data_IF_388123286352
#
_entry.id   IF_388123286352
#
_cell.length_a   1.000
_cell.length_b   1.000
_cell.length_c   1.000
_cell.angle_alpha   90.00
_cell.angle_beta   90.00
_cell.angle_gamma   90.00
#
_symmetry.space_group_name_H-M   'P 1'
#
loop_
_entity.id
_entity.type
_entity.pdbx_description
1 polymer ?
#
# COMPACT_ATOMS: atom_id res chain seq x y z
N UNK A 1 -6.72 -16.33 -17.04
CA UNK A 1 -6.22 -17.02 -15.96
C UNK A 1 -6.84 -16.10 -14.76
N UNK A 2 -7.56 -16.88 -13.66
CA UNK A 2 -7.56 -15.94 -12.31
C UNK A 2 -6.12 -15.86 -11.77
N UNK A 3 -5.88 -14.19 -11.46
CA UNK A 3 -4.78 -13.67 -10.65
C UNK A 3 -4.48 -15.07 -9.21
N UNK A 4 -5.55 -15.43 -8.82
CA UNK A 4 -5.40 -16.07 -7.57
C UNK A 4 -6.60 -16.84 -7.54
N UNK A 5 -6.81 -18.04 -7.36
CA UNK A 5 -7.37 -19.60 -7.03
C UNK A 5 -8.87 -18.82 -5.45
N UNK A 6 -9.74 -19.83 -5.75
CA UNK A 6 -10.29 -19.59 -4.97
C UNK A 6 -10.02 -20.45 -3.59
N UNK A 7 -9.20 -21.23 -4.10
CA UNK A 7 -8.71 -22.36 -3.19
C UNK A 7 -7.75 -21.64 -1.99
N UNK A 8 -6.98 -20.54 -2.96
CA UNK A 8 -5.59 -19.81 -1.71
C UNK A 8 -6.26 -18.70 -0.98
N UNK A 9 -7.49 -18.39 -1.47
CA UNK A 9 -8.69 -17.35 -0.73
C UNK A 9 -9.39 -17.60 0.49
N UNK A 10 -9.95 -19.27 0.20
CA UNK A 10 -10.20 -20.01 1.31
C UNK A 10 -9.17 -20.17 2.40
N UNK A 11 -8.17 -20.95 2.39
CA UNK A 11 -6.94 -21.20 3.04
C UNK A 11 -6.52 -20.17 3.50
N UNK A 12 -6.24 -19.09 3.21
CA UNK A 12 -5.61 -17.59 3.80
C UNK A 12 -6.86 -17.22 4.91
N UNK A 13 -8.14 -17.34 4.64
CA UNK A 13 -9.48 -17.03 5.44
C UNK A 13 -9.68 -15.58 5.17
N UNK A 14 -9.69 -15.05 3.83
CA UNK A 14 -10.23 -13.92 3.05
C UNK A 14 -11.98 -14.11 3.36
N UNK A 15 -12.48 -14.84 3.19
CA UNK A 15 -13.99 -15.37 3.16
C UNK A 15 -14.23 -14.80 4.75
N UNK A 16 -13.64 -14.99 5.91
CA UNK A 16 -14.23 -14.20 7.45
C UNK A 16 -14.28 -12.77 7.02
N UNK A 17 -15.42 -12.62 7.50
CA UNK A 17 -15.96 -11.19 7.57
C UNK A 17 -16.29 -10.65 9.17
N UNK A 18 -16.32 -9.66 9.98
CA UNK A 18 -16.53 -9.43 11.23
C UNK A 18 -18.13 -9.45 12.20
N UNK A 19 -18.17 -9.70 12.64
CA UNK A 19 -19.27 -9.95 13.69
C UNK A 19 -20.66 -9.13 13.07
N UNK A 20 -21.48 -9.69 13.09
CA UNK A 20 -23.02 -9.31 12.54
C UNK A 20 -23.37 -7.90 13.13
N UNK A 21 -23.28 -7.88 14.17
CA UNK A 21 -23.64 -6.12 14.74
C UNK A 21 -22.80 -5.11 14.56
N UNK A 22 -21.40 -5.52 13.94
CA UNK A 22 -21.01 -4.82 13.81
C UNK A 22 -20.65 -4.31 11.85
N UNK A 23 -21.05 -4.78 10.94
CA UNK A 23 -21.46 -4.60 9.76
C UNK A 23 -22.25 -3.35 9.34
N UNK A 24 -21.51 -3.38 8.08
CA UNK A 24 -21.89 -1.53 7.69
C UNK A 24 -22.70 -2.32 6.64
N UNK A 25 -24.49 -1.97 6.45
CA UNK A 25 -25.67 -2.23 5.44
C UNK A 25 -25.06 -2.36 3.85
N UNK A 26 -24.38 -1.02 3.17
CA UNK A 26 -23.54 -1.55 2.17
C UNK A 26 -22.93 -2.27 1.38
N UNK A 27 -22.30 -3.55 2.39
CA UNK A 27 -21.23 -4.07 2.25
C UNK A 27 -22.59 -5.67 2.07
N UNK A 28 -23.85 -5.50 1.77
CA UNK A 28 -24.50 -6.32 1.71
C UNK A 28 -24.57 -7.32 0.36
N UNK A 29 -24.16 -6.35 -0.35
CA UNK A 29 -23.64 -7.14 -1.90
C UNK A 29 -22.35 -7.93 -2.07
N UNK A 30 -21.99 -7.74 -0.94
CA UNK A 30 -20.45 -8.60 -1.22
C UNK A 30 -20.36 -9.60 0.19
N UNK A 31 -21.77 -10.05 0.22
CA UNK A 31 -21.78 -11.07 2.26
C UNK A 31 -22.45 -12.35 1.31
N UNK A 32 -21.81 -13.51 1.32
CA UNK A 32 -22.47 -14.93 1.30
C UNK A 32 -23.35 -15.17 2.24
N UNK A 33 -23.66 -15.17 3.27
CA UNK A 33 -24.00 -15.62 4.25
C UNK A 33 -23.37 -15.30 5.77
N UNK A 34 -24.43 -15.89 7.20
CA UNK A 34 -24.38 -15.84 8.25
C UNK A 34 -23.97 -17.08 8.96
N UNK A 35 -22.71 -17.07 9.48
CA UNK A 35 -22.84 -18.20 10.24
C UNK A 35 -21.80 -18.17 11.54
N UNK A 36 -22.75 -18.65 12.68
CA UNK A 36 -21.98 -18.24 13.79
C UNK A 36 -21.98 -16.52 14.75
N UNK A 37 -22.58 -16.27 13.91
CA UNK A 37 -22.73 -15.05 14.15
C UNK A 37 -21.72 -13.83 13.67
N UNK A 38 -21.17 -14.25 12.85
CA UNK A 38 -19.88 -13.63 11.41
C UNK A 38 -20.57 -13.65 10.25
N UNK A 39 -20.53 -12.66 9.82
CA UNK A 39 -20.91 -12.43 7.77
C UNK A 39 -19.52 -13.26 7.71
N UNK A 40 -20.27 -14.39 6.41
CA UNK A 40 -18.89 -14.82 5.23
C UNK A 40 -19.51 -14.13 4.14
N UNK A 41 -17.91 -13.39 3.82
CA UNK A 41 -17.33 -12.60 2.20
C UNK A 41 -17.98 -13.88 1.40
N UNK A 42 -18.30 -13.38 0.20
CA UNK A 42 -19.03 -13.99 -1.28
C UNK A 42 -17.10 -13.80 -1.82
N UNK A 43 -16.57 -15.08 -1.86
CA UNK A 43 -15.24 -15.26 -2.74
C UNK A 43 -14.80 -14.88 -4.40
N UNK A 44 -16.11 -15.92 -4.74
CA UNK A 44 -16.86 -15.66 -6.03
C UNK A 44 -16.63 -13.78 -6.57
N UNK A 45 -16.97 -13.15 -5.81
CA UNK A 45 -17.09 -11.56 -6.11
C UNK A 45 -15.43 -11.17 -5.93
N UNK A 46 -14.67 -11.59 -4.65
CA UNK A 46 -13.36 -11.13 -4.20
C UNK A 46 -12.54 -11.61 -5.49
N UNK A 47 -12.75 -12.54 -6.07
CA UNK A 47 -12.02 -12.75 -6.94
C UNK A 47 -12.49 -11.87 -8.33
N UNK A 48 -13.26 -11.48 -8.68
CA UNK A 48 -13.48 -10.47 -9.80
C UNK A 48 -13.12 -8.79 -9.54
N UNK A 49 -13.30 -8.65 -8.14
CA UNK A 49 -13.29 -7.55 -7.58
C UNK A 49 -11.69 -7.54 -7.34
N UNK A 50 -10.73 -8.08 -7.38
CA UNK A 50 -9.09 -8.78 -6.87
C UNK A 50 -9.03 -8.08 -8.31
N UNK A 51 -9.36 -9.26 -9.21
CA UNK A 51 -8.87 -8.67 -11.00
C UNK A 51 -9.04 -7.60 -11.05
N UNK A 52 -9.99 -6.65 -10.68
CA UNK A 52 -10.20 -5.52 -11.36
C UNK A 52 -8.85 -4.77 -10.80
N UNK A 53 -8.59 -4.81 -9.51
CA UNK A 53 -7.89 -4.25 -8.84
C UNK A 53 -6.46 -4.51 -9.33
N UNK A 54 -6.23 -5.65 -9.89
CA UNK A 54 -4.98 -6.02 -10.30
C UNK A 54 -4.46 -5.55 -11.92
N UNK A 55 -5.63 -5.44 -12.21
CA UNK A 55 -5.64 -4.91 -14.07
C UNK A 55 -4.95 -3.51 -13.66
N UNK A 56 -5.90 -2.83 -13.03
CA UNK A 56 -5.55 -1.36 -12.97
C UNK A 56 -4.06 -0.86 -12.26
N UNK A 57 -3.95 -1.72 -11.36
CA UNK A 57 -2.86 -1.20 -10.23
C UNK A 57 -1.54 -2.24 -11.78
N UNK A 58 -1.52 -2.60 -12.19
CA UNK A 58 -0.44 -3.26 -13.69
C UNK A 58 -0.07 -1.95 -14.17
N UNK A 59 -1.64 -1.89 -14.99
CA UNK A 59 -2.04 -0.46 -16.07
C UNK A 59 -1.44 0.76 -15.24
N UNK A 60 -1.35 1.23 -14.20
CA UNK A 60 -0.45 2.21 -13.64
C UNK A 60 0.76 2.22 -13.21
N UNK A 61 1.25 0.91 -12.93
CA UNK A 61 2.92 0.75 -12.75
C UNK A 61 3.47 0.47 -14.28
N UNK A 62 2.68 0.04 -15.28
CA UNK A 62 3.07 0.14 -16.61
C UNK A 62 3.05 1.56 -17.22
N UNK A 63 2.80 2.66 -16.58
CA UNK A 63 2.64 4.18 -16.81
C UNK A 63 3.68 4.99 -16.05
N UNK A 64 4.77 4.11 -15.34
CA UNK A 64 6.20 4.34 -14.59
C UNK A 64 5.54 5.45 -13.32
N UNK A 65 3.69 5.11 -12.50
CA UNK A 65 3.64 5.90 -11.66
C UNK A 65 3.29 4.64 -10.37
N UNK A 66 3.97 5.46 -9.45
CA UNK A 66 4.33 4.88 -8.01
C UNK A 66 2.87 4.82 -7.03
N UNK A 67 2.95 3.55 -6.28
CA UNK A 67 1.67 3.02 -5.52
C UNK A 67 2.28 3.08 -4.05
N UNK A 68 1.44 4.14 -3.25
CA UNK A 68 1.71 4.43 -1.89
C UNK A 68 0.76 2.70 -0.86
N UNK A 69 1.47 2.29 -0.43
CA UNK A 69 0.69 0.97 0.39
C UNK A 69 0.55 1.26 1.82
N UNK A 70 -0.55 1.29 2.20
CA UNK A 70 -0.78 1.80 3.63
C UNK A 70 -1.30 1.05 4.38
N UNK A 71 -1.26 0.23 5.51
CA UNK A 71 -1.61 -0.39 6.47
C UNK A 71 -1.20 -0.17 7.88
N UNK A 72 -1.56 0.40 8.93
CA UNK A 72 -0.95 0.76 10.51
C UNK A 72 -1.99 -0.22 11.19
N UNK A 73 -2.64 -1.31 10.81
CA UNK A 73 -3.25 -2.26 11.63
C UNK A 73 -1.92 -2.98 12.07
N UNK A 74 -1.82 -3.85 13.12
CA UNK A 74 -1.03 -4.26 13.46
C UNK A 74 -0.77 -6.07 12.75
N UNK A 75 -1.90 -6.41 11.96
CA UNK A 75 -1.24 -8.04 11.70
C UNK A 75 -0.95 -7.29 9.90
N UNK A 76 -1.13 -6.19 9.40
CA UNK A 76 -1.01 -5.68 7.97
C UNK A 76 0.76 -4.95 8.04
N UNK A 77 1.27 -4.56 9.48
CA UNK A 77 2.31 -3.75 9.36
C UNK A 77 3.50 -4.56 8.68
N UNK A 78 3.39 -5.32 8.73
CA UNK A 78 5.01 -6.51 8.29
C UNK A 78 4.43 -6.79 6.72
N UNK A 79 3.36 -7.67 6.34
CA UNK A 79 2.73 -7.46 5.30
C UNK A 79 3.17 -6.24 4.41
N UNK A 80 2.78 -4.99 4.63
CA UNK A 80 3.03 -4.10 3.85
C UNK A 80 4.15 -3.72 3.86
N UNK A 81 5.22 -3.81 4.35
CA UNK A 81 6.59 -3.29 4.37
C UNK A 81 7.13 -4.25 3.57
N UNK A 82 6.91 -5.34 3.97
CA UNK A 82 8.30 -6.65 3.15
C UNK A 82 7.76 -6.21 1.32
N UNK A 83 6.40 -6.60 1.17
CA UNK A 83 5.71 -6.32 -0.01
C UNK A 83 6.12 -5.26 -0.88
N UNK A 84 5.97 -4.00 -0.08
CA UNK A 84 5.90 -2.46 -1.00
C UNK A 84 7.75 -2.57 -0.83
N UNK A 85 8.58 -3.16 -0.01
CA UNK A 85 9.69 -2.73 -0.27
C UNK A 85 10.52 -3.96 -1.59
N UNK A 86 10.21 -5.25 -1.64
CA UNK A 86 10.33 -6.37 -2.34
C UNK A 86 9.93 -5.87 -4.08
N UNK A 87 9.37 -4.59 -3.92
CA UNK A 87 8.34 -4.14 -5.78
C UNK A 87 9.24 -2.96 -5.60
N UNK A 88 9.90 -2.05 -4.70
CA UNK A 88 10.53 -0.89 -4.47
C UNK A 88 9.29 0.10 -4.71
N UNK A 89 8.03 0.24 -3.98
CA UNK A 89 6.98 0.83 -3.83
C UNK A 89 7.38 1.84 -2.38
N UNK A 90 6.58 2.66 -2.09
CA UNK A 90 6.29 2.94 -0.72
C UNK A 90 5.42 2.70 0.23
N UNK A 91 5.35 2.90 1.48
CA UNK A 91 4.49 1.96 2.39
C UNK A 91 4.67 3.16 3.63
N UNK A 92 3.24 3.44 4.50
CA UNK A 92 2.92 3.67 5.77
C UNK A 92 2.54 2.25 6.31
N UNK A 93 3.34 1.87 7.22
CA UNK A 93 3.23 1.04 8.28
C UNK A 93 2.64 0.97 9.50
N UNK A 94 3.23 2.56 10.25
CA UNK A 94 3.21 2.87 11.53
C UNK A 94 2.10 3.56 11.99
N UNK A 95 1.49 4.83 11.56
CA UNK A 95 0.77 5.75 11.54
C UNK A 95 1.03 6.48 10.52
N UNK A 96 -0.17 7.46 10.21
CA UNK A 96 -0.56 7.68 9.07
C UNK A 96 -0.49 9.08 9.77
N UNK A 97 0.26 10.27 9.08
CA UNK A 97 0.51 11.40 9.45
C UNK A 97 -0.31 12.36 9.08
N UNK A 98 -1.43 13.12 9.53
CA UNK A 98 -1.89 14.14 8.94
C UNK A 98 -1.27 14.95 7.74
N UNK A 99 -2.19 15.38 6.62
CA UNK A 99 -1.17 16.22 5.72
C UNK A 99 -0.36 15.58 4.97
N UNK A 100 0.18 14.01 4.67
CA UNK A 100 0.99 13.44 4.30
C UNK A 100 0.98 13.26 2.65
N UNK A 101 0.06 13.85 2.29
CA UNK A 101 -0.31 13.79 0.80
C UNK A 101 -0.96 15.28 0.45
N UNK A 102 -1.46 15.58 1.05
CA UNK A 102 -2.36 16.83 0.93
C UNK A 102 -1.31 18.26 2.12
N UNK A 103 -0.16 17.93 2.18
CA UNK A 103 0.81 19.25 2.64
C UNK A 103 2.13 18.39 2.49
N UNK A 104 2.12 17.72 1.19
CA UNK A 104 3.53 16.75 1.08
C UNK A 104 4.73 17.88 1.11
N UNK A 105 4.46 19.18 0.58
CA UNK A 105 5.82 20.21 0.40
C UNK A 105 5.95 20.31 2.06
N UNK A 106 5.33 20.08 3.06
CA UNK A 106 6.14 20.18 4.60
C UNK A 106 6.54 18.53 4.75
N UNK A 107 6.07 17.70 5.00
CA UNK A 107 6.52 16.51 4.69
C UNK A 107 7.86 16.09 4.04
N UNK A 108 7.92 16.91 2.81
CA UNK A 108 9.22 16.65 2.32
C UNK A 108 10.63 17.47 2.85
N UNK A 109 9.88 18.35 3.81
CA UNK A 109 11.06 19.29 4.49
C UNK A 109 11.18 17.80 5.79
N UNK A 110 10.64 17.51 6.31
CA UNK A 110 10.62 16.40 7.69
C UNK A 110 11.31 14.88 6.97
N UNK A 111 11.23 14.90 5.83
CA UNK A 111 12.44 13.72 4.86
C UNK A 111 13.49 14.40 4.86
N UNK A 112 14.06 15.69 4.96
CA UNK A 112 15.12 16.20 4.04
C UNK A 112 15.91 16.54 5.64
N UNK A 113 15.05 16.71 6.74
CA UNK A 113 15.79 16.77 8.18
C UNK A 113 16.33 15.62 8.44
N UNK A 114 15.40 14.24 8.05
CA UNK A 114 16.32 12.59 8.83
C UNK A 114 17.25 12.64 7.94
N UNK A 115 17.29 12.79 6.25
CA UNK A 115 18.56 12.46 5.90
C UNK A 115 19.70 13.21 6.45
N UNK A 116 19.55 14.90 6.60
CA UNK A 116 20.92 15.87 7.14
C UNK A 116 20.99 14.98 9.02
N UNK A 117 20.32 14.25 9.73
CA UNK A 117 20.48 14.36 10.84
C UNK A 117 20.93 12.77 10.73
N UNK A 118 21.03 12.28 9.91
CA UNK A 118 21.44 10.70 9.27
C UNK A 118 22.89 10.77 8.71
N UNK A 119 23.32 11.66 7.61
CA UNK A 119 24.48 11.95 7.00
C UNK A 119 25.28 12.97 8.58
N UNK A 120 24.61 13.51 9.58
CA UNK A 120 25.66 14.29 10.69
C UNK A 120 25.61 13.00 11.49
N UNK A 121 24.97 11.79 11.67
CA UNK A 121 25.29 11.01 12.46
C UNK A 121 26.73 9.79 11.54
N UNK A 122 26.23 9.97 10.64
CA UNK A 122 27.40 8.93 9.58
C UNK A 122 29.22 9.99 9.06
N UNK A 123 28.99 11.43 9.19
CA UNK A 123 30.03 12.18 9.40
C UNK A 123 30.50 12.78 10.42
N UNK A 124 29.95 11.64 11.67
CA UNK A 124 30.83 11.53 13.31
C UNK A 124 30.56 13.21 14.05
N UNK A 125 29.70 13.79 13.21
CA UNK A 125 29.04 15.81 14.00
C UNK A 125 29.05 15.13 15.36
N UNK A 126 28.10 14.02 16.00
CA UNK A 126 27.77 13.78 17.14
C UNK A 126 28.66 13.31 18.51
N UNK A 127 30.28 13.08 17.75
CA UNK A 127 31.13 13.45 18.59
C UNK A 127 31.37 14.63 19.29
N UNK A 128 31.06 15.49 18.41
CA UNK A 128 31.66 16.90 18.89
C UNK A 128 30.63 17.60 19.86
N UNK A 129 28.75 16.59 19.87
CA UNK A 129 28.02 17.42 20.46
C UNK A 129 27.69 17.15 21.88
N UNK A 130 27.13 18.21 22.70
CA UNK A 130 27.07 17.72 23.88
C UNK A 130 26.41 16.13 23.98
N UNK A 131 26.50 15.29 25.15
CA UNK A 131 25.17 14.40 25.18
C UNK A 131 23.80 14.16 25.52
N UNK A 132 23.39 15.31 25.75
CA UNK A 132 21.96 15.37 25.78
C UNK A 132 21.79 15.58 24.65
N UNK A 133 22.05 16.61 23.51
CA UNK A 133 22.36 17.07 22.24
C UNK A 133 21.70 15.59 21.65
N UNK A 134 22.67 14.96 21.21
CA UNK A 134 22.98 13.82 20.75
C UNK A 134 21.78 12.66 20.83
N UNK A 135 21.28 12.61 22.17
CA UNK A 135 20.62 11.70 22.58
C UNK A 135 19.31 12.62 21.72
N UNK A 136 19.10 13.25 21.93
CA UNK A 136 17.40 14.26 21.47
C UNK A 136 17.76 13.90 19.80
N UNK A 137 18.97 13.86 18.88
CA UNK A 137 19.21 14.37 17.66
C UNK A 137 18.31 12.40 17.48
N UNK A 138 19.13 11.19 17.76
CA UNK A 138 18.41 9.59 17.97
C UNK A 138 17.25 9.67 17.81
N UNK A 139 16.58 10.55 19.29
CA UNK A 139 15.57 10.16 19.09
C UNK A 139 14.39 10.76 18.36
N UNK A 140 14.69 12.17 17.09
CA UNK A 140 14.55 12.36 16.30
C UNK A 140 14.60 11.55 14.99
N UNK A 141 15.64 11.14 14.88
CA UNK A 141 15.59 9.93 13.94
C UNK A 141 14.80 9.12 13.85
N UNK A 142 14.80 7.64 15.12
CA UNK A 142 14.17 7.00 15.22
C UNK A 142 12.83 7.28 14.89
N UNK A 143 12.54 8.42 15.61
CA UNK A 143 10.69 8.87 15.45
C UNK A 143 10.54 9.14 13.90
N UNK A 144 11.70 9.81 13.24
CA UNK A 144 11.17 9.95 11.62
C UNK A 144 11.10 8.83 10.98
N UNK A 145 12.09 7.74 11.15
CA UNK A 145 12.69 6.60 10.52
C UNK A 145 11.13 5.50 10.88
N UNK A 146 10.55 5.51 11.73
CA UNK A 146 9.69 4.97 12.23
C UNK A 146 8.21 5.01 11.44
N UNK A 147 7.88 6.57 11.03
CA UNK A 147 6.85 7.25 10.22
C UNK A 147 7.00 7.57 9.21
N UNK A 148 8.49 7.75 8.71
CA UNK A 148 8.67 8.51 7.31
C UNK A 148 9.52 7.80 6.42
N UNK A 149 10.29 6.95 7.36
CA UNK A 149 11.17 5.78 6.14
C UNK A 149 10.58 5.08 4.83
N UNK A 150 9.28 4.68 4.84
CA UNK A 150 9.01 4.20 3.60
C UNK A 150 8.45 5.10 3.04
N UNK A 151 8.73 6.37 3.12
CA UNK A 151 8.02 7.07 1.93
C UNK A 151 9.34 8.04 1.69
N UNK A 152 10.60 7.82 2.29
CA UNK A 152 11.75 8.74 2.25
C UNK A 152 12.04 9.50 0.63
N UNK A 153 11.98 8.45 -0.03
CA UNK A 153 12.35 8.49 -1.27
C UNK A 153 11.38 8.68 -2.18
N UNK A 154 10.13 8.94 -1.73
CA UNK A 154 8.81 9.60 -2.79
C UNK A 154 9.35 11.12 -2.87
N UNK A 155 9.35 11.42 -4.13
CA UNK A 155 10.07 12.99 -4.87
C UNK A 155 7.98 13.06 -5.34
N UNK A 156 7.56 12.69 -5.72
CA UNK A 156 6.01 13.01 -6.42
C UNK A 156 5.09 12.41 -5.41
N UNK A 157 4.13 12.75 -6.17
CA UNK A 157 2.50 12.27 -5.27
C UNK A 157 2.49 11.18 -5.98
N UNK A 158 1.94 9.97 -5.18
CA UNK A 158 1.97 8.53 -5.97
C UNK A 158 0.31 8.77 -7.21
N UNK A 159 0.01 7.59 -8.08
CA UNK A 159 -0.51 7.04 -8.48
C UNK A 159 -2.06 6.52 -8.03
N UNK A 160 -1.19 5.72 -7.11
CA UNK A 160 -3.03 5.30 -5.99
C UNK A 160 -2.70 5.01 -4.67
N UNK A 161 -3.40 4.67 -3.92
CA UNK A 161 -3.04 4.16 -2.59
C UNK A 161 -3.93 2.89 -2.62
N UNK A 162 -2.92 2.02 -1.77
CA UNK A 162 -3.38 0.64 -1.59
C UNK A 162 -3.77 0.48 -0.46
N UNK A 163 -4.64 0.29 0.26
CA UNK A 163 -5.15 0.87 1.58
C UNK A 163 -5.68 -0.56 2.79
N UNK A 164 -5.20 -1.03 3.74
CA UNK A 164 -5.57 -2.24 4.11
C UNK A 164 -6.42 -1.34 5.82
N UNK A 165 -7.95 -1.44 5.77
CA UNK A 165 -8.76 -1.48 6.55
C UNK A 165 -9.38 0.07 6.39
N UNK A 166 -10.04 0.33 5.59
CA UNK A 166 -10.19 2.18 5.28
C UNK A 166 -11.01 2.50 6.68
N UNK A 167 -11.99 1.93 7.31
CA UNK A 167 -12.23 2.30 8.75
C UNK A 167 -11.52 3.01 9.21
N UNK A 168 -9.93 2.08 9.50
CA UNK A 168 -8.86 2.91 10.20
C UNK A 168 -8.06 4.01 9.61
N UNK A 169 -8.23 3.48 8.57
CA UNK A 169 -6.94 4.62 7.68
C UNK A 169 -8.08 5.98 7.51
N UNK A 170 -8.83 6.39 7.54
CA UNK A 170 -9.80 7.43 7.04
C UNK A 170 -9.12 8.64 7.04
N UNK A 171 -7.76 8.78 7.62
CA UNK A 171 -7.50 10.26 7.27
C UNK A 171 -6.62 9.88 5.87
N UNK A 172 -6.16 8.91 5.38
CA UNK A 172 -5.62 8.42 4.19
C UNK A 172 -6.65 8.58 2.95
N UNK A 173 -7.85 8.15 3.15
CA UNK A 173 -8.59 8.06 2.30
C UNK A 173 -9.69 9.71 1.90
N UNK A 174 -9.38 10.55 2.94
CA UNK A 174 -9.96 11.68 2.85
C UNK A 174 -8.66 12.66 2.16
N UNK A 175 -7.65 12.38 2.30
CA UNK A 175 -6.06 13.45 1.87
C UNK A 175 -6.49 12.57 0.12
N UNK A 176 -6.39 11.31 -0.01
CA UNK A 176 -7.00 10.89 -1.16
C UNK A 176 -8.04 11.36 -2.41
N UNK A 177 -8.55 11.48 -1.57
CA UNK A 177 -9.73 11.28 -2.13
C UNK A 177 -9.85 13.23 -2.68
N UNK A 178 -9.80 14.43 -1.75
CA UNK A 178 -9.05 15.26 -2.12
C UNK A 178 -8.59 16.00 -3.02
N UNK A 179 -7.11 14.75 -3.21
CA UNK A 179 -6.45 14.87 -4.46
C UNK A 179 -6.68 14.23 -5.02
N UNK A 180 -7.92 13.52 -6.00
CA UNK A 180 -8.54 12.39 -6.74
C UNK A 180 -7.35 11.13 -6.87
N UNK A 181 -6.85 11.03 -5.97
CA UNK A 181 -6.00 9.81 -6.30
C UNK A 181 -6.83 8.37 -5.93
N UNK A 182 -6.97 7.79 -6.92
CA UNK A 182 -7.27 6.47 -6.58
C UNK A 182 -7.48 5.61 -5.69
N UNK A 183 -8.32 4.72 -5.38
CA UNK A 183 -7.90 4.32 -3.50
C UNK A 183 -8.20 2.81 -3.90
N UNK A 184 -7.07 1.45 -4.22
CA UNK A 184 -7.48 0.55 -3.94
C UNK A 184 -7.75 -0.03 -2.66
N UNK A 185 -8.56 -0.50 -2.02
CA UNK A 185 -8.65 -1.76 -0.32
C UNK A 185 -9.33 -2.63 -0.22
N UNK A 186 -8.44 -3.17 0.52
CA UNK A 186 -9.48 -4.63 1.11
C UNK A 186 -10.35 -4.01 2.36
N UNK A 187 -11.58 -4.57 2.04
CA UNK A 187 -12.68 -3.95 2.66
C UNK A 187 -13.23 -5.06 3.38
N UNK A 188 -13.42 -4.88 4.57
CA UNK A 188 -14.35 -6.03 5.39
C UNK A 188 -15.63 -5.56 5.34
N UNK A 189 -16.63 -6.03 6.13
CA UNK A 189 -17.89 -6.47 6.04
C UNK A 189 -18.54 -5.08 6.85
N UNK A 190 -17.77 -4.70 7.89
CA UNK A 190 -18.05 -2.96 8.76
C UNK A 190 -17.18 -1.78 8.20
N UNK A 191 -16.71 -1.95 7.06
CA UNK A 191 -16.31 -0.90 6.48
C UNK A 191 -17.54 0.01 5.33
N UNK A 192 -17.26 1.03 4.33
CA UNK A 192 -17.96 1.42 3.72
C UNK A 192 -17.36 1.81 1.95
N UNK A 193 -17.93 1.08 1.60
CA UNK A 193 -17.53 0.84 0.43
C UNK A 193 -17.25 1.84 -0.88
N UNK A 194 -18.36 2.65 -0.50
CA UNK A 194 -18.10 3.67 -1.13
C UNK A 194 -17.46 4.50 -1.14
N UNK A 195 -16.47 4.71 0.01
CA UNK A 195 -15.14 5.30 0.43
C UNK A 195 -13.89 5.16 -0.34
N UNK A 196 -13.96 3.58 -1.47
CA UNK A 196 -12.89 3.70 -2.21
C UNK A 196 -13.52 3.48 -3.82
N UNK A 197 -12.31 3.49 -4.91
CA UNK A 197 -12.88 3.32 -6.20
C UNK A 197 -12.83 1.90 -6.72
N UNK A 198 -11.45 0.99 -5.90
CA UNK A 198 -11.29 -0.43 -6.06
C UNK A 198 -11.27 -1.16 -4.80
N UNK A 199 -12.61 -1.62 -4.62
CA UNK A 199 -13.05 -2.82 -3.70
C UNK A 199 -12.85 -3.83 -3.91
N UNK A 200 -11.94 -4.35 -2.55
CA UNK A 200 -11.71 -5.83 -2.43
C UNK A 200 -12.04 -6.38 -1.20
N UNK A 201 -13.02 -7.30 -1.21
CA UNK A 201 -14.28 -7.64 -0.64
C UNK A 201 -12.79 -8.73 0.23
N UNK A 202 -12.87 -8.65 1.66
CA UNK A 202 -11.98 -9.35 1.99
C UNK A 202 -11.42 -9.23 3.72
N UNK A 203 -11.09 -10.55 4.36
CA UNK A 203 -10.32 -10.00 6.12
C UNK A 203 -9.62 -9.34 6.28
N UNK A 204 -9.85 -8.07 6.55
CA UNK A 204 -8.77 -7.24 7.14
C UNK A 204 -8.08 -7.71 8.53
N UNK A 205 -8.64 -8.63 8.79
CA UNK A 205 -7.89 -8.88 10.42
C UNK A 205 -6.63 -10.24 9.95
N UNK A 206 -6.92 -11.18 9.47
CA UNK A 206 -6.21 -11.84 9.22
C UNK A 206 -4.75 -11.66 8.68
N UNK A 207 -3.87 -11.97 9.07
CA UNK A 207 -2.10 -11.37 8.55
C UNK A 207 -2.13 -12.45 7.11
N UNK A 208 -2.48 -13.41 6.95
CA UNK A 208 -2.44 -14.67 5.98
C UNK A 208 -3.39 -14.19 4.94
N UNK A 209 -4.80 -13.44 5.10
CA UNK A 209 -5.31 -12.71 3.73
C UNK A 209 -4.48 -11.69 3.92
N UNK A 210 -4.13 -10.80 4.45
CA UNK A 210 -3.61 -9.20 3.83
C UNK A 210 -2.68 -9.88 3.21
N UNK A 211 -1.60 -10.73 3.83
CA UNK A 211 -0.32 -11.09 2.79
C UNK A 211 -0.39 -11.18 1.59
N UNK A 212 -1.63 -12.16 1.17
CA UNK A 212 -1.71 -12.74 -0.04
C UNK A 212 -2.26 -11.78 -1.07
N UNK A 213 -3.23 -10.80 -0.29
CA UNK A 213 -3.92 -9.65 -1.14
C UNK A 213 -2.35 -8.85 -1.13
N UNK A 214 -1.73 -7.99 -0.36
CA UNK A 214 -0.94 -7.81 -0.19
C UNK A 214 0.27 -7.66 -1.25
N UNK A 215 0.59 -9.20 -1.09
CA UNK A 215 1.34 -9.78 -2.90
C UNK A 215 1.05 -9.52 -4.01
N UNK A 216 -0.52 -10.15 -3.95
CA UNK A 216 -0.84 -9.47 -5.46
C UNK A 216 -0.71 -8.70 -5.31
N UNK A 217 -1.03 -7.50 -5.02
CA UNK A 217 -1.08 -6.22 -5.72
C UNK A 217 0.48 -5.50 -5.69
N UNK A 218 1.40 -6.21 -5.18
CA UNK A 218 3.00 -6.01 -5.42
C UNK A 218 3.24 -6.89 -7.07
N UNK A 219 2.93 -7.90 -6.77
CA UNK A 219 3.16 -9.14 -8.28
C UNK A 219 2.23 -8.07 -9.64
N UNK A 220 1.33 -7.34 -9.38
CA UNK A 220 0.72 -6.56 -10.38
C UNK A 220 1.48 -5.44 -10.77
N UNK A 221 2.37 -4.60 -9.79
CA UNK A 221 3.43 -3.52 -10.12
C UNK A 221 4.70 -4.50 -10.73
N UNK A 222 5.07 -5.40 -10.32
CA UNK A 222 5.73 -6.28 -11.20
C UNK A 222 5.62 -6.61 -12.45
N UNK A 223 4.60 -7.06 -12.61
CA UNK A 223 4.43 -7.54 -13.86
C UNK A 223 4.08 -5.93 -14.96
N UNK A 224 3.55 -4.73 -14.49
CA UNK A 224 3.51 -3.43 -15.09
C UNK A 224 4.68 -2.69 -15.49
N UNK A 225 5.59 -2.80 -14.59
CA UNK A 225 7.17 -2.73 -15.06
C UNK A 225 8.06 -3.60 -15.71
N UNK A 226 7.93 -4.97 -15.79
CA UNK A 226 8.02 -5.70 -16.49
C UNK A 226 8.00 -5.66 -18.33
N UNK A 227 6.73 -5.30 -18.16
CA UNK A 227 5.98 -4.59 -19.74
C UNK A 227 7.21 -3.31 -20.65
N UNK A 228 7.06 -2.68 -19.33
CA UNK A 228 7.68 -1.53 -19.95
C UNK A 228 9.29 -1.79 -20.43
N UNK A 229 10.00 -2.13 -19.54
CA UNK A 229 11.41 -2.93 -20.05
C UNK A 229 10.98 -3.60 -21.55
N UNK A 230 10.62 -4.14 -21.72
CA UNK A 230 10.29 -5.16 -23.01
C UNK A 230 9.94 -3.98 -24.38
N UNK A 231 9.15 -2.43 -24.22
CA UNK A 231 9.06 -1.98 -25.04
C UNK A 231 10.13 -0.60 -25.09
N UNK A 232 10.87 -0.71 -23.92
CA UNK A 232 12.05 0.30 -24.42
C UNK A 232 13.04 -0.47 -24.87
N UNK A 233 13.14 -1.39 -25.14
CA UNK A 233 14.54 -2.15 -26.03
C UNK A 233 14.14 -1.47 -27.58
N UNK A 234 15.64 -0.83 -28.18
CA UNK A 234 15.81 -0.20 -28.71
C UNK A 234 15.74 -1.34 -30.10
N UNK A 235 14.91 -0.79 -31.46
CA UNK A 235 15.44 -1.67 -32.35
C UNK A 235 16.47 -1.49 -33.06
N UNK A 236 17.63 -2.06 -32.84
CA UNK A 236 19.01 -2.61 -33.30
C UNK A 236 18.86 -2.38 -34.16
N UNK A 237 20.04 -1.23 -35.00
CA UNK A 237 20.19 -1.16 -36.29
C UNK A 237 20.18 -2.06 -37.22
N UNK A 238 19.41 -2.53 -38.43
CA UNK A 238 19.51 -3.02 -39.34
C UNK A 238 20.83 -2.50 -40.19
N UNK A 239 22.02 -2.25 -39.84
CA UNK A 239 22.90 -1.74 -41.25
C UNK A 239 23.11 -2.36 -42.48
N UNK A 240 22.56 -1.51 -43.67
CA UNK A 240 22.55 -2.00 -44.96
C UNK A 240 23.99 -2.34 -45.28
N UNK A 241 24.25 -3.84 -45.42
CA UNK A 241 25.29 -3.92 -46.73
C UNK A 241 25.39 -3.14 -47.65
N UNK A 242 26.45 -2.64 -47.87
CA UNK A 242 26.84 -1.49 -48.75
C UNK A 242 27.86 -2.83 -49.54
N UNK A 243 27.48 -3.56 -51.31
CA UNK A 243 28.39 -3.50 -51.76
C UNK A 243 29.76 -3.09 -51.99
#
# INVERSE_FOLDING_TARGET
MAVVSMKQLLEAGVHFGHQTRRWNPKMAPYIYTERNGIYIIDLQKTVKKLEEAYNFVRDLAANGQSILFVGTKKQAQDAIKEEAERVGQYYVNARWLGGMLTNFRTMRTRIDRLAQLKKMEADGTFAMLPKKEVIKHQGEIAKLEKYLGGVKEMKKLPGALFIVDPRKERNAIAEARKLHIPIVAIVDTNCDPDEVDYVIPGNDDAIRAIRLIASTMANAVTEGRQGEENTEAPAAEEAPAAE
#
